data_IF_711720723766
#
_entry.id   IF_711720723766
#
_cell.length_a   1.000
_cell.length_b   1.000
_cell.length_c   1.000
_cell.angle_alpha   90.00
_cell.angle_beta   90.00
_cell.angle_gamma   90.00
#
_symmetry.space_group_name_H-M   'P 1'
#
loop_
_entity.id
_entity.type
_entity.pdbx_description
1 polymer ?
#
# COMPACT_ATOMS: atom_id res chain seq x y z
N UNK A 1 -1.51 70.25 -24.29
CA UNK A 1 -2.25 69.17 -23.93
C UNK A 1 -2.27 67.75 -25.23
N UNK A 2 -1.12 66.99 -24.64
CA UNK A 2 -1.10 65.77 -25.46
C UNK A 2 0.33 64.85 -24.79
N UNK A 3 -0.11 63.93 -23.36
CA UNK A 3 0.69 63.47 -23.16
C UNK A 3 0.91 61.54 -23.66
N UNK A 4 1.73 61.36 -24.66
CA UNK A 4 1.62 59.97 -24.74
C UNK A 4 2.69 58.94 -23.80
N UNK A 5 1.98 58.19 -23.45
CA UNK A 5 2.53 57.16 -22.53
C UNK A 5 2.88 56.35 -22.86
N UNK A 6 4.35 55.55 -22.70
CA UNK A 6 4.62 54.68 -23.03
C UNK A 6 4.38 53.35 -22.32
N UNK A 7 4.85 52.15 -22.81
CA UNK A 7 3.84 51.13 -21.85
C UNK A 7 5.41 50.59 -21.31
N UNK A 8 5.27 50.67 -19.91
CA UNK A 8 6.42 49.61 -19.14
C UNK A 8 6.48 48.20 -19.84
N UNK A 9 7.16 47.41 -20.36
CA UNK A 9 7.77 45.86 -20.45
C UNK A 9 8.04 45.36 -19.16
N UNK A 10 6.62 44.30 -18.20
CA UNK A 10 7.23 44.06 -17.56
C UNK A 10 7.89 42.58 -17.75
N UNK A 11 9.09 42.86 -17.56
CA UNK A 11 10.29 41.69 -17.12
C UNK A 11 9.84 40.87 -16.18
N UNK A 12 9.22 40.05 -16.10
CA UNK A 12 9.34 38.55 -15.33
C UNK A 12 10.79 38.01 -14.81
N UNK A 13 11.77 38.45 -14.25
CA UNK A 13 12.79 37.96 -13.89
C UNK A 13 12.67 36.71 -13.27
N UNK A 14 11.99 35.50 -13.95
CA UNK A 14 12.07 33.83 -13.43
C UNK A 14 13.79 33.93 -13.39
N UNK A 15 13.85 34.03 -12.16
CA UNK A 15 15.64 33.10 -11.79
C UNK A 15 15.57 31.96 -12.02
N UNK A 16 16.47 31.27 -13.07
CA UNK A 16 16.57 29.68 -13.45
C UNK A 16 17.06 29.00 -12.56
N UNK A 17 15.59 27.80 -11.26
CA UNK A 17 16.04 27.34 -10.58
C UNK A 17 17.06 26.60 -10.86
N UNK A 18 18.58 26.81 -10.50
CA UNK A 18 19.75 25.57 -10.55
C UNK A 18 19.13 24.16 -10.85
N UNK A 19 19.63 23.77 -12.24
CA UNK A 19 18.56 22.57 -13.27
C UNK A 19 19.23 21.02 -12.10
N UNK A 20 20.40 21.54 -11.06
CA UNK A 20 20.62 20.01 -10.32
C UNK A 20 20.07 19.96 -9.28
N UNK A 21 18.69 20.83 -8.86
CA UNK A 21 17.78 20.32 -7.60
C UNK A 21 16.35 19.88 -8.31
N UNK A 22 16.24 19.53 -9.49
CA UNK A 22 15.22 19.09 -10.45
C UNK A 22 15.39 17.77 -10.06
N UNK A 23 14.54 16.88 -9.56
CA UNK A 23 14.45 15.22 -9.58
C UNK A 23 13.94 14.93 -10.77
N UNK A 24 13.45 15.24 -11.88
CA UNK A 24 13.45 15.04 -13.13
C UNK A 24 14.38 15.30 -13.82
N UNK A 25 15.52 16.10 -13.70
CA UNK A 25 16.82 16.38 -14.18
C UNK A 25 17.67 15.14 -13.61
N UNK A 26 17.73 15.41 -12.28
CA UNK A 26 18.63 14.27 -11.83
C UNK A 26 18.36 12.79 -12.14
N UNK A 27 17.10 12.29 -12.74
CA UNK A 27 16.31 11.15 -13.02
C UNK A 27 16.45 10.59 -14.04
N UNK A 28 16.78 11.49 -15.16
CA UNK A 28 17.07 11.37 -16.27
C UNK A 28 18.70 11.04 -16.66
N UNK A 29 19.51 11.77 -15.82
CA UNK A 29 20.69 11.85 -15.29
C UNK A 29 21.25 10.73 -14.49
N UNK A 30 20.76 10.21 -13.45
CA UNK A 30 20.62 8.38 -13.08
C UNK A 30 20.38 7.36 -13.98
N UNK A 31 19.57 7.83 -14.78
CA UNK A 31 19.27 6.56 -15.58
C UNK A 31 19.65 6.85 -16.98
N UNK A 32 20.37 7.78 -17.76
CA UNK A 32 21.28 7.98 -18.13
C UNK A 32 23.35 7.54 -18.31
N UNK A 33 23.57 7.74 -16.84
CA UNK A 33 24.49 7.31 -15.76
C UNK A 33 24.49 5.81 -16.10
N UNK A 34 23.30 5.21 -15.37
CA UNK A 34 22.96 3.42 -15.53
C UNK A 34 23.34 3.33 -16.89
N UNK A 35 22.27 3.80 -18.35
CA UNK A 35 22.95 3.13 -18.99
C UNK A 35 24.54 3.22 -19.78
N UNK A 36 25.00 4.58 -19.40
CA UNK A 36 26.59 4.48 -19.97
C UNK A 36 27.16 3.49 -19.70
N UNK A 37 27.04 3.20 -18.03
CA UNK A 37 28.12 1.69 -17.69
C UNK A 37 27.43 0.67 -17.88
N UNK A 38 26.16 0.69 -18.69
CA UNK A 38 25.90 -0.84 -18.71
C UNK A 38 26.32 -1.59 -19.80
N UNK A 39 26.86 -0.03 -21.25
CA UNK A 39 27.85 -0.70 -22.35
C UNK A 39 28.74 -1.70 -22.27
N UNK A 40 29.65 -1.07 -21.36
CA UNK A 40 31.05 -1.91 -20.63
C UNK A 40 30.74 -3.28 -20.69
N UNK A 41 29.79 -4.24 -19.74
CA UNK A 41 29.34 -5.49 -19.76
C UNK A 41 28.75 -6.44 -21.38
N UNK A 42 28.88 -5.13 -22.19
CA UNK A 42 28.00 -5.69 -23.40
C UNK A 42 26.86 -6.48 -23.44
N UNK A 43 25.64 -5.93 -23.28
CA UNK A 43 24.60 -6.59 -22.89
C UNK A 43 23.67 -6.97 -24.50
N UNK A 44 23.88 -8.49 -24.59
CA UNK A 44 23.64 -9.19 -25.38
C UNK A 44 21.98 -8.99 -26.00
N UNK A 45 20.87 -8.81 -24.83
CA UNK A 45 19.33 -8.44 -25.38
C UNK A 45 18.66 -7.45 -23.94
N UNK A 46 17.59 -6.66 -24.12
CA UNK A 46 16.95 -6.02 -23.41
C UNK A 46 16.67 -6.38 -22.33
N UNK A 47 16.22 -8.17 -22.04
CA UNK A 47 16.30 -8.42 -20.25
C UNK A 47 17.85 -8.21 -19.37
N UNK A 48 19.44 -8.36 -19.85
CA UNK A 48 20.33 -7.94 -19.68
C UNK A 48 20.95 -6.92 -19.12
N UNK A 49 20.26 -5.88 -20.42
CA UNK A 49 20.43 -4.65 -20.61
C UNK A 49 19.91 -4.17 -19.19
N UNK A 50 18.33 -4.22 -18.41
CA UNK A 50 17.36 -3.83 -17.73
C UNK A 50 18.11 -3.77 -16.42
N UNK A 51 18.77 -5.67 -16.20
CA UNK A 51 19.35 -5.78 -15.61
C UNK A 51 20.40 -5.37 -14.71
N UNK A 52 21.21 -4.91 -15.77
CA UNK A 52 22.70 -4.03 -15.61
C UNK A 52 22.21 -2.98 -14.97
N UNK A 53 21.01 -2.17 -15.58
CA UNK A 53 20.46 -0.77 -15.38
C UNK A 53 20.13 -0.84 -13.97
N UNK A 54 19.57 -1.86 -13.60
CA UNK A 54 18.54 -1.92 -11.81
C UNK A 54 20.23 -2.05 -11.41
N UNK A 55 20.67 -2.74 -11.52
CA UNK A 55 21.27 -3.44 -10.29
C UNK A 55 22.58 -2.07 -10.10
N UNK A 56 22.82 -0.73 -11.29
CA UNK A 56 23.74 0.30 -10.65
C UNK A 56 22.80 1.43 -10.08
N UNK A 57 21.60 1.19 -10.05
CA UNK A 57 20.56 2.47 -9.21
C UNK A 57 20.56 1.89 -8.08
N UNK A 58 20.67 0.53 -7.80
CA UNK A 58 20.70 -0.37 -6.38
C UNK A 58 21.76 0.58 -5.74
N UNK A 59 22.45 -0.09 -6.60
CA UNK A 59 24.46 0.31 -6.09
C UNK A 59 24.58 1.67 -5.63
N UNK A 60 23.64 2.46 -6.87
CA UNK A 60 23.51 4.17 -6.37
C UNK A 60 23.04 4.26 -4.94
N UNK A 61 22.41 3.60 -4.59
CA UNK A 61 21.16 3.73 -2.73
C UNK A 61 21.70 3.61 -1.94
N UNK A 62 23.94 2.94 -2.40
CA UNK A 62 24.86 2.30 -1.34
C UNK A 62 23.71 1.21 -0.55
N UNK A 63 23.25 0.49 -1.30
CA UNK A 63 22.40 -0.72 -0.49
C UNK A 63 22.86 -1.85 -1.48
N UNK A 64 23.55 -3.24 -1.07
CA UNK A 64 23.32 -4.66 -1.50
C UNK A 64 21.96 -5.35 -2.19
N UNK A 65 21.95 -5.76 -2.67
CA UNK A 65 20.40 -5.65 -3.23
C UNK A 65 20.37 -7.22 -2.25
N UNK A 66 20.74 -8.04 -1.67
CA UNK A 66 20.42 -8.91 -0.15
C UNK A 66 19.98 -7.68 0.66
N UNK A 67 20.37 -6.85 0.83
CA UNK A 67 19.90 -6.00 1.82
C UNK A 67 18.72 -5.24 1.57
N UNK A 68 18.44 -4.46 0.56
CA UNK A 68 17.05 -4.43 -0.16
C UNK A 68 16.02 -5.43 -0.29
N UNK A 69 16.53 -7.09 -0.29
CA UNK A 69 15.52 -8.14 -0.07
C UNK A 69 14.80 -8.37 1.39
N UNK A 70 16.07 -8.27 2.16
CA UNK A 70 15.54 -8.35 3.65
C UNK A 70 14.80 -7.54 4.48
N UNK A 71 14.97 -6.33 3.62
CA UNK A 71 13.98 -5.10 4.27
C UNK A 71 12.28 -4.79 3.52
N UNK A 72 12.48 -5.88 2.56
CA UNK A 72 10.64 -5.86 2.24
C UNK A 72 10.28 -7.00 2.92
N UNK A 73 11.11 -8.40 3.02
CA UNK A 73 10.58 -9.27 3.50
C UNK A 73 10.66 -9.07 5.08
N UNK A 74 11.32 -8.64 5.63
CA UNK A 74 11.12 -7.76 7.12
C UNK A 74 9.67 -7.08 7.49
N UNK A 75 9.63 -5.85 6.19
CA UNK A 75 8.40 -5.07 7.03
C UNK A 75 8.19 -4.87 5.68
N UNK A 76 7.89 -4.92 4.43
CA UNK A 76 6.73 -4.15 3.52
C UNK A 76 6.09 -5.63 3.11
N UNK A 77 6.31 -6.88 3.43
CA UNK A 77 6.04 -7.68 2.88
C UNK A 77 4.79 -8.64 3.47
N UNK A 78 4.74 -8.09 5.07
CA UNK A 78 3.66 -8.02 6.20
C UNK A 78 2.25 -7.26 5.18
N UNK A 79 1.97 -6.86 5.01
CA UNK A 79 1.20 -6.02 4.09
C UNK A 79 1.18 -5.83 2.71
N UNK A 80 2.17 -6.31 2.16
CA UNK A 80 2.16 -6.66 0.75
C UNK A 80 2.81 -7.85 0.54
N UNK A 81 1.47 -9.41 0.93
CA UNK A 81 2.02 -10.59 0.62
C UNK A 81 1.86 -10.92 -0.79
N UNK A 82 2.66 -10.42 -2.02
CA UNK A 82 2.44 -11.23 -2.95
C UNK A 82 3.62 -11.45 -3.86
N UNK A 83 4.66 -11.31 -2.93
CA UNK A 83 5.61 -12.57 -3.43
C UNK A 83 6.29 -13.83 -2.42
N UNK A 84 6.67 -14.99 -2.97
CA UNK A 84 7.51 -15.92 -1.93
C UNK A 84 8.29 -15.79 -1.96
N UNK A 85 8.95 -15.91 -0.58
CA UNK A 85 10.59 -15.69 -0.41
C UNK A 85 10.84 -17.20 -1.57
N UNK A 86 10.80 -18.38 -1.54
CA UNK A 86 11.51 -19.26 -1.73
C UNK A 86 11.41 -19.22 -3.32
N UNK A 87 10.37 -18.52 -4.22
CA UNK A 87 10.82 -17.98 -5.46
C UNK A 87 11.40 -17.06 -5.48
N UNK A 88 11.55 -15.85 -5.43
CA UNK A 88 12.15 -14.69 -5.50
C UNK A 88 13.66 -15.44 -5.07
N UNK A 89 14.17 -15.77 -4.06
CA UNK A 89 15.25 -16.47 -3.90
C UNK A 89 15.79 -17.66 -5.16
N UNK A 90 14.84 -18.49 -5.51
CA UNK A 90 15.21 -19.11 -6.63
C UNK A 90 15.18 -18.25 -7.56
N UNK A 91 14.99 -17.53 -8.29
CA UNK A 91 15.52 -16.20 -8.90
C UNK A 91 16.49 -15.25 -9.16
N UNK A 92 16.94 -15.58 -7.89
CA UNK A 92 18.62 -14.44 -7.95
C UNK A 92 19.24 -15.47 -7.57
N UNK A 93 19.35 -16.63 -7.10
CA UNK A 93 20.22 -18.26 -7.05
C UNK A 93 20.77 -18.87 -8.10
N UNK A 94 19.68 -19.02 -8.91
CA UNK A 94 19.38 -20.63 -9.76
C UNK A 94 19.91 -19.86 -11.16
N UNK A 95 20.67 -18.98 -11.92
CA UNK A 95 20.71 -18.26 -12.37
C UNK A 95 22.00 -18.07 -13.08
N UNK A 96 22.62 -19.02 -14.12
CA UNK A 96 24.21 -18.91 -14.89
C UNK A 96 23.84 -17.85 -16.27
N UNK A 97 22.56 -16.95 -16.10
CA UNK A 97 21.95 -15.73 -16.84
C UNK A 97 21.56 -14.76 -16.01
N UNK A 98 21.29 -13.36 -16.54
CA UNK A 98 20.38 -12.60 -15.73
C UNK A 98 19.19 -12.78 -15.58
N UNK A 99 19.05 -12.30 -14.68
CA UNK A 99 17.30 -12.44 -14.21
C UNK A 99 16.98 -12.00 -15.50
N UNK A 100 15.30 -12.43 -15.88
CA UNK A 100 14.40 -11.58 -16.68
C UNK A 100 14.30 -9.81 -16.47
N UNK A 101 14.32 -8.87 -17.30
CA UNK A 101 14.13 -8.05 -17.03
C UNK A 101 12.95 -6.87 -17.03
N UNK A 102 11.70 -8.06 -16.38
CA UNK A 102 10.53 -7.66 -15.50
C UNK A 102 10.98 -7.81 -13.98
N UNK A 103 11.81 -9.25 -13.97
CA UNK A 103 12.24 -9.22 -12.65
C UNK A 103 13.01 -8.00 -12.04
N UNK A 104 13.79 -7.74 -13.11
CA UNK A 104 14.49 -6.71 -12.72
C UNK A 104 14.02 -5.69 -12.43
N UNK A 105 12.74 -4.81 -12.80
CA UNK A 105 11.95 -4.09 -12.38
C UNK A 105 11.28 -3.90 -11.17
N UNK A 106 11.13 -5.64 -10.56
CA UNK A 106 10.45 -6.16 -9.81
C UNK A 106 11.37 -5.47 -8.41
N UNK A 107 12.84 -6.11 -9.01
CA UNK A 107 13.90 -6.24 -7.57
C UNK A 107 14.36 -4.54 -7.48
N UNK A 108 13.86 -3.63 -8.55
CA UNK A 108 13.90 -2.17 -8.38
C UNK A 108 12.78 -1.54 -7.84
N UNK A 109 11.77 -2.18 -8.01
CA UNK A 109 10.69 -1.30 -7.07
C UNK A 109 10.30 -1.74 -5.29
N UNK A 110 10.52 -2.87 -5.33
CA UNK A 110 11.36 -3.50 -3.94
C UNK A 110 12.91 -2.51 -3.56
N UNK A 111 13.36 -2.05 -4.10
CA UNK A 111 14.64 -1.08 -3.55
C UNK A 111 13.59 0.26 -3.10
N UNK A 112 12.79 0.66 -4.19
CA UNK A 112 12.43 1.89 -3.80
C UNK A 112 11.59 2.23 -2.78
N UNK A 113 10.81 0.86 -2.91
CA UNK A 113 9.76 1.01 -1.44
C UNK A 113 10.25 0.72 0.10
N UNK A 114 11.55 0.29 0.08
CA UNK A 114 12.48 0.33 0.98
C UNK A 114 13.35 1.42 1.20
N UNK A 115 13.52 2.21 0.44
CA UNK A 115 14.65 3.35 0.27
C UNK A 115 14.01 4.85 1.32
N UNK A 116 14.92 4.74 1.93
CA UNK A 116 15.17 5.94 3.03
C UNK A 116 16.31 6.40 3.02
N UNK A 117 16.79 7.72 2.58
CA UNK A 117 18.17 8.33 2.91
C UNK A 117 18.92 7.80 3.89
N UNK A 118 18.16 8.48 5.03
CA UNK A 118 18.39 8.59 6.36
C UNK A 118 19.24 7.01 6.93
N UNK A 119 18.64 6.04 6.34
CA UNK A 119 19.00 4.43 6.80
C UNK A 119 20.29 4.15 5.30
N UNK A 120 20.58 5.16 4.85
CA UNK A 120 21.86 4.63 3.98
C UNK A 120 23.03 5.16 4.14
N UNK A 121 23.90 5.26 5.81
CA UNK A 121 25.02 5.47 5.95
C UNK A 121 26.08 5.98 5.05
N UNK A 122 26.13 4.66 4.02
CA UNK A 122 27.74 4.99 3.47
C UNK A 122 27.51 5.41 2.30
N UNK A 123 26.48 5.87 1.68
CA UNK A 123 26.61 6.58 0.33
C UNK A 123 27.29 8.40 0.52
N UNK A 124 28.04 8.75 -0.40
CA UNK A 124 28.88 9.67 0.19
C UNK A 124 27.74 11.08 -0.83
N UNK A 125 26.91 10.92 -1.72
CA UNK A 125 25.51 11.40 -1.74
C UNK A 125 24.68 10.79 -1.39
N UNK A 126 23.59 10.66 -0.63
CA UNK A 126 22.30 10.11 -0.54
C UNK A 126 21.75 10.57 -1.68
N UNK A 127 21.08 9.35 -2.86
CA UNK A 127 19.88 9.39 -3.49
C UNK A 127 18.91 10.16 -3.27
N UNK A 128 18.18 11.26 -3.82
CA UNK A 128 16.78 11.75 -3.63
C UNK A 128 15.94 10.66 -3.02
N UNK A 129 14.60 10.81 -2.36
CA UNK A 129 13.63 9.70 -3.27
C UNK A 129 12.52 9.73 -4.45
N UNK A 130 12.37 11.39 -4.32
CA UNK A 130 11.65 11.29 -5.80
C UNK A 130 12.37 11.24 -6.88
N UNK A 131 13.82 11.07 -7.10
CA UNK A 131 14.46 10.94 -8.43
C UNK A 131 14.85 9.39 -8.32
N UNK A 132 14.74 8.76 -7.39
CA UNK A 132 14.40 7.10 -7.34
C UNK A 132 13.01 6.81 -7.98
N UNK A 133 12.49 7.44 -7.79
CA UNK A 133 10.80 7.37 -7.61
C UNK A 133 10.74 7.53 -9.43
N UNK A 134 10.97 8.89 -10.06
CA UNK A 134 11.14 9.15 -11.48
C UNK A 134 11.77 7.84 -12.40
N UNK A 135 12.74 7.73 -11.34
CA UNK A 135 13.73 6.77 -12.20
C UNK A 135 13.04 5.43 -12.50
N UNK A 136 12.00 4.94 -11.55
CA UNK A 136 11.72 3.25 -11.58
C UNK A 136 10.45 3.29 -12.29
N UNK A 137 9.62 5.04 -12.33
CA UNK A 137 8.61 4.51 -13.29
C UNK A 137 8.72 4.68 -14.51
N UNK A 138 10.10 5.31 -14.73
CA UNK A 138 10.74 5.80 -16.23
C UNK A 138 10.78 3.88 -16.61
N UNK A 139 11.74 2.95 -15.96
CA UNK A 139 12.18 1.94 -16.23
C UNK A 139 10.52 1.10 -15.83
N UNK A 140 10.19 1.10 -15.09
CA UNK A 140 8.69 0.48 -15.30
C UNK A 140 7.59 0.96 -16.50
N UNK A 141 7.44 1.88 -16.68
CA UNK A 141 7.16 2.26 -18.04
C UNK A 141 7.83 1.91 -19.19
N UNK A 142 9.30 2.07 -19.37
CA UNK A 142 9.68 0.98 -20.74
C UNK A 142 9.82 -0.02 -21.17
N UNK A 143 9.62 -0.87 -19.49
CA UNK A 143 9.31 -2.54 -19.22
C UNK A 143 7.81 -2.69 -20.17
N UNK A 144 7.14 -2.08 -19.83
CA UNK A 144 5.47 -2.46 -20.01
C UNK A 144 5.56 -2.09 -21.52
N UNK A 145 6.43 -1.24 -22.14
CA UNK A 145 6.37 -0.77 -23.92
C UNK A 145 7.54 -2.23 -24.53
N UNK A 146 8.36 -2.92 -23.68
CA UNK A 146 8.99 -3.80 -24.35
C UNK A 146 8.61 -5.51 -24.14
N UNK A 147 7.44 -5.55 -22.73
CA UNK A 147 7.65 -6.98 -22.72
C UNK A 147 6.44 -7.11 -22.34
N UNK A 148 5.44 -8.86 -22.40
CA UNK A 148 4.66 -8.78 -22.67
C UNK A 148 4.17 -8.43 -20.78
N UNK A 149 3.14 -8.64 -20.15
CA UNK A 149 2.55 -8.71 -19.19
C UNK A 149 3.12 -10.00 -18.61
N UNK A 150 3.20 -10.26 -17.18
CA UNK A 150 3.85 -10.71 -16.58
C UNK A 150 4.06 -10.91 -15.17
N UNK A 151 3.56 -11.57 -14.39
CA UNK A 151 3.64 -11.81 -12.38
C UNK A 151 4.71 -10.94 -11.94
N UNK A 152 5.84 -10.76 -12.66
CA UNK A 152 7.10 -10.04 -11.91
C UNK A 152 6.49 -8.32 -12.14
N UNK A 153 6.04 -8.04 -13.54
CA UNK A 153 5.84 -7.20 -13.85
C UNK A 153 4.97 -6.06 -13.14
N UNK A 154 3.91 -6.87 -13.06
CA UNK A 154 2.26 -6.84 -12.55
C UNK A 154 2.50 -6.26 -10.86
N UNK A 155 3.67 -7.35 -9.95
CA UNK A 155 3.89 -6.94 -8.80
C UNK A 155 4.60 -5.99 -8.86
N UNK A 156 5.88 -5.48 -9.81
CA UNK A 156 6.54 -4.29 -9.44
C UNK A 156 5.55 -2.97 -9.52
N UNK A 157 4.49 -3.36 -10.20
CA UNK A 157 3.27 -1.99 -10.56
C UNK A 157 2.23 -1.87 -9.43
N UNK A 158 2.01 -3.07 -8.52
CA UNK A 158 1.38 -2.62 -7.01
C UNK A 158 2.26 -2.34 -6.36
N UNK A 159 3.71 -2.67 -6.33
CA UNK A 159 4.54 -1.94 -5.02
C UNK A 159 4.98 -0.44 -5.42
N UNK A 160 5.07 0.18 -6.66
CA UNK A 160 4.77 1.55 -7.41
C UNK A 160 3.40 2.14 -6.59
N UNK A 161 2.44 1.27 -7.24
CA UNK A 161 0.82 2.22 -6.56
C UNK A 161 0.77 2.12 -4.69
N UNK A 162 1.80 1.30 -4.06
CA UNK A 162 1.81 1.27 -2.51
C UNK A 162 2.99 2.70 -2.15
N UNK A 163 4.03 2.69 -2.87
CA UNK A 163 4.88 3.55 -2.35
C UNK A 163 4.06 5.01 -2.93
N UNK A 164 3.61 5.22 -4.32
CA UNK A 164 2.55 6.38 -4.21
C UNK A 164 1.33 6.72 -3.40
N UNK A 165 0.93 5.68 -2.73
CA UNK A 165 -0.12 5.92 -1.59
C UNK A 165 0.18 6.37 -0.42
N UNK A 166 1.78 5.76 -0.33
CA UNK A 166 2.44 5.96 1.04
C UNK A 166 2.93 7.50 1.03
N UNK A 167 3.07 8.06 0.10
CA UNK A 167 3.57 9.24 -0.31
C UNK A 167 2.45 10.42 -0.93
N UNK A 168 1.05 10.13 -0.84
CA UNK A 168 -0.10 10.72 -0.83
C UNK A 168 -0.44 11.03 -1.95
N UNK A 169 0.05 10.69 -3.06
CA UNK A 169 0.37 10.38 -4.16
C UNK A 169 -1.47 9.61 -4.97
N UNK A 170 -2.56 9.99 -4.51
CA UNK A 170 -3.30 9.00 -5.00
C UNK A 170 -4.06 8.99 -5.71
N UNK A 171 -3.74 10.12 -6.90
CA UNK A 171 -4.09 10.02 -8.26
C UNK A 171 -3.45 8.71 -9.01
N UNK A 172 -1.69 9.21 -8.79
CA UNK A 172 -0.96 8.36 -9.15
C UNK A 172 -0.74 7.05 -8.82
N UNK A 173 -1.29 6.62 -7.72
CA UNK A 173 -1.63 5.30 -7.20
C UNK A 173 -2.78 4.21 -7.76
N UNK A 174 -3.67 5.45 -8.03
CA UNK A 174 -5.19 4.50 -8.83
C UNK A 174 -5.04 4.42 -9.98
N UNK A 175 -3.91 5.72 -10.88
CA UNK A 175 -3.50 4.91 -12.14
C UNK A 175 -2.98 3.76 -12.55
N UNK A 176 -1.78 3.63 -11.57
CA UNK A 176 -0.81 2.62 -11.26
C UNK A 176 -1.79 1.19 -11.28
N UNK A 177 -2.36 1.10 -9.99
CA UNK A 177 -3.29 -0.35 -10.00
C UNK A 177 -4.36 -0.30 -11.04
N UNK A 178 -4.64 0.78 -11.86
CA UNK A 178 -5.93 0.30 -12.70
C UNK A 178 -5.05 -0.21 -13.87
N UNK A 179 -3.65 -0.01 -14.51
CA UNK A 179 -2.86 -0.57 -15.21
C UNK A 179 -2.04 -1.51 -14.58
N UNK A 180 -2.14 -2.34 -13.48
CA UNK A 180 -1.87 -3.63 -12.99
C UNK A 180 -3.00 -4.81 -13.01
N UNK A 181 -4.20 -4.06 -13.13
CA UNK A 181 -5.21 -5.22 -12.81
C UNK A 181 -5.88 -5.17 -14.49
N UNK A 182 -5.29 -4.33 -15.73
CA UNK A 182 -5.42 -4.85 -16.83
C UNK A 182 -4.32 -5.80 -17.29
N UNK A 183 -3.07 -5.67 -16.71
CA UNK A 183 -1.78 -6.47 -17.03
C UNK A 183 -2.48 -7.81 -16.59
N UNK A 184 -2.91 -7.64 -15.20
CA UNK A 184 -3.81 -8.88 -14.92
C UNK A 184 -4.75 -9.87 -15.19
N UNK A 185 -5.69 -9.42 -16.28
CA UNK A 185 -6.80 -9.63 -16.72
C UNK A 185 -5.85 -10.00 -18.12
N UNK A 186 -4.50 -9.52 -18.85
CA UNK A 186 -4.33 -9.61 -20.04
C UNK A 186 -3.14 -11.32 -19.72
N UNK A 187 -2.69 -11.33 -18.60
CA UNK A 187 -2.06 -12.33 -17.82
C UNK A 187 -2.71 -13.10 -17.45
N UNK A 188 -4.01 -13.10 -17.37
CA UNK A 188 -5.05 -14.35 -16.92
C UNK A 188 -5.09 -14.82 -15.67
N UNK A 189 -4.14 -14.19 -14.71
CA UNK A 189 -4.27 -14.43 -13.31
C UNK A 189 -5.45 -13.91 -12.66
N UNK A 190 -6.21 -13.30 -13.25
CA UNK A 190 -7.80 -12.97 -12.36
C UNK A 190 -8.75 -14.37 -12.47
N UNK A 191 -8.16 -15.04 -13.28
CA UNK A 191 -9.23 -16.66 -13.32
C UNK A 191 -8.20 -17.72 -12.40
N UNK A 192 -7.43 -17.60 -11.83
CA UNK A 192 -6.87 -18.40 -11.44
C UNK A 192 -7.62 -18.66 -9.50
N UNK A 193 -7.65 -20.19 -9.52
CA UNK A 193 -7.94 -20.82 -8.30
C UNK A 193 -6.86 -21.59 -7.53
N UNK A 194 -6.56 -21.66 -6.59
CA UNK A 194 -5.65 -22.28 -6.28
C UNK A 194 -6.03 -24.00 -5.93
N UNK A 195 -5.54 -24.99 -7.13
CA UNK A 195 -5.97 -26.37 -6.96
C UNK A 195 -5.39 -26.91 -5.97
N UNK A 196 -6.29 -27.77 -4.74
CA UNK A 196 -5.46 -28.66 -3.76
C UNK A 196 -5.05 -29.71 -4.35
N UNK A 197 -4.92 -29.97 -5.47
CA UNK A 197 -4.05 -31.07 -5.89
C UNK A 197 -2.73 -31.15 -6.83
N UNK A 198 -1.77 -29.99 -6.62
CA UNK A 198 -0.63 -29.63 -7.27
C UNK A 198 0.34 -30.21 -7.41
N UNK A 199 1.78 -30.08 -7.93
CA UNK A 199 2.82 -29.88 -7.60
C UNK A 199 3.48 -29.10 -7.07
N UNK A 200 4.38 -28.67 -5.71
CA UNK A 200 3.95 -27.82 -5.08
C UNK A 200 4.85 -26.99 -6.00
N UNK A 201 6.19 -26.44 -6.31
CA UNK A 201 6.78 -25.72 -7.45
C UNK A 201 5.12 -24.64 -8.35
N UNK A 202 4.39 -25.59 -8.97
CA UNK A 202 3.27 -25.34 -10.16
C UNK A 202 2.08 -24.64 -8.71
N UNK A 203 2.24 -25.01 -7.77
CA UNK A 203 1.31 -24.56 -6.32
C UNK A 203 1.82 -23.32 -6.12
N UNK A 204 3.03 -22.92 -5.61
CA UNK A 204 3.52 -21.71 -5.35
C UNK A 204 3.23 -20.40 -6.15
N UNK A 205 3.63 -21.23 -7.57
CA UNK A 205 3.33 -19.93 -8.63
C UNK A 205 2.03 -19.62 -9.11
N UNK A 206 0.66 -20.16 -8.72
CA UNK A 206 -0.78 -20.52 -8.78
C UNK A 206 -0.77 -19.64 -7.62
N UNK A 207 -0.13 -19.58 -5.98
CA UNK A 207 -0.86 -18.88 -4.74
C UNK A 207 0.20 -17.78 -5.13
N UNK A 208 1.27 -17.25 -5.52
CA UNK A 208 1.86 -15.74 -6.00
C UNK A 208 0.76 -15.07 -6.83
N UNK A 209 0.22 -15.54 -8.27
CA UNK A 209 -0.70 -15.32 -8.85
C UNK A 209 -2.21 -14.77 -8.22
N UNK A 210 -2.68 -15.33 -7.48
CA UNK A 210 -3.78 -15.13 -7.11
C UNK A 210 -3.48 -14.50 -5.65
N UNK A 211 -2.79 -14.47 -5.08
CA UNK A 211 -2.52 -13.37 -4.31
C UNK A 211 -2.31 -12.00 -4.38
N UNK A 212 -1.01 -12.06 -6.12
CA UNK A 212 -1.29 -10.43 -6.68
C UNK A 212 -2.73 -10.15 -6.93
N UNK A 213 -3.92 -10.51 -7.75
CA UNK A 213 -4.55 -10.05 -8.33
C UNK A 213 -5.67 -9.96 -7.01
N UNK A 214 -5.46 -10.70 -5.71
CA UNK A 214 -6.33 -10.26 -4.66
C UNK A 214 -5.58 -8.67 -4.00
N UNK A 215 -4.44 -8.87 -3.86
CA UNK A 215 -4.08 -7.66 -3.80
C UNK A 215 -4.15 -6.37 -4.92
N UNK A 216 -4.53 -6.24 -5.63
CA UNK A 216 -4.76 -5.82 -7.28
C UNK A 216 -6.09 -5.20 -6.26
N UNK A 217 -7.54 -6.03 -5.84
CA UNK A 217 -8.61 -5.88 -5.45
C UNK A 217 -8.99 -5.34 -4.37
N UNK A 218 -7.49 -5.42 -3.52
CA UNK A 218 -7.93 -4.95 -2.30
C UNK A 218 -7.19 -3.17 -2.22
N UNK A 219 -6.21 -3.17 -2.82
CA UNK A 219 -5.60 -1.74 -2.95
C UNK A 219 -6.11 -0.80 -3.92
N UNK A 220 -6.93 -1.17 -4.92
CA UNK A 220 -8.18 -0.67 -5.90
C UNK A 220 -9.37 0.23 -4.76
N UNK A 221 -9.79 -0.42 -3.76
CA UNK A 221 -10.93 -0.64 -3.04
C UNK A 221 -10.29 0.66 -2.08
N UNK A 222 -9.33 0.16 -1.68
CA UNK A 222 -8.19 0.85 -0.46
C UNK A 222 -8.21 2.51 -0.91
N UNK A 223 -7.51 2.55 -2.44
CA UNK A 223 -7.57 4.15 -2.70
C UNK A 223 -8.97 4.67 -3.19
N UNK A 224 -9.60 4.27 -3.56
CA UNK A 224 -11.02 4.78 -3.64
C UNK A 224 -11.98 5.38 -2.63
N UNK A 225 -11.28 4.36 -1.25
CA UNK A 225 -12.16 4.73 -0.42
C UNK A 225 -10.98 6.06 0.67
N UNK A 226 -9.87 6.25 0.45
CA UNK A 226 -9.11 7.31 0.51
C UNK A 226 -9.71 8.84 -0.02
N UNK A 227 -10.21 8.65 -1.21
CA UNK A 227 -10.51 9.88 -1.97
C UNK A 227 -12.04 10.24 -1.79
N UNK A 228 -12.46 9.22 -0.83
CA UNK A 228 -13.96 9.83 -1.02
C UNK A 228 -14.94 10.26 -2.00
N UNK A 229 -14.35 9.12 -3.41
CA UNK A 229 -14.91 9.08 -4.44
C UNK A 229 -15.53 7.77 -4.79
N UNK A 230 -16.46 7.31 -3.84
CA UNK A 230 -17.47 6.06 -4.05
C UNK A 230 -18.06 6.20 -5.46
N UNK A 231 -18.07 6.32 -6.19
CA UNK A 231 -18.68 6.59 -7.62
C UNK A 231 -18.05 6.44 -8.63
N UNK A 232 -16.21 6.54 -8.55
CA UNK A 232 -15.55 5.37 -9.47
C UNK A 232 -15.24 4.50 -9.78
N UNK A 233 -15.63 4.23 -10.92
CA UNK A 233 -15.51 2.67 -11.83
C UNK A 233 -14.93 1.79 -11.52
N UNK A 234 -15.09 0.80 -10.41
CA UNK A 234 -13.76 -0.44 -10.57
C UNK A 234 -13.55 -1.32 -11.85
N UNK A 235 -12.33 -1.24 -12.08
CA UNK A 235 -11.76 -2.36 -13.22
C UNK A 235 -11.59 -3.44 -12.55
N UNK A 236 -11.90 -4.32 -11.38
CA UNK A 236 -11.57 -5.13 -10.73
C UNK A 236 -13.11 -5.70 -10.53
N UNK A 237 -13.28 -6.98 -10.27
CA UNK A 237 -14.79 -7.38 -9.68
C UNK A 237 -14.31 -7.99 -8.52
N UNK A 238 -15.07 -7.69 -7.36
CA UNK A 238 -14.59 -8.51 -6.06
C UNK A 238 -15.38 -9.64 -6.20
N UNK A 239 -14.55 -11.24 -5.72
CA UNK A 239 -15.32 -12.17 -6.00
C UNK A 239 -16.47 -12.42 -4.50
N UNK A 240 -16.92 -13.29 -4.79
CA UNK A 240 -17.95 -13.69 -3.42
C UNK A 240 -17.50 -14.32 -2.35
N UNK A 241 -17.80 -14.24 -1.19
CA UNK A 241 -16.47 -14.82 -0.03
C UNK A 241 -16.62 -16.38 -0.23
N UNK A 242 -17.80 -17.14 -0.87
CA UNK A 242 -17.36 -18.44 -0.89
C UNK A 242 -16.13 -18.91 -1.97
N UNK A 243 -15.43 -17.74 -2.40
CA UNK A 243 -13.99 -18.28 -3.10
C UNK A 243 -13.13 -18.68 -2.18
N UNK A 244 -11.90 -19.62 -2.61
CA UNK A 244 -10.99 -19.07 -1.42
C UNK A 244 -10.03 -18.05 -1.33
N UNK A 245 -9.85 -18.20 -0.11
CA UNK A 245 -9.52 -16.66 0.37
C UNK A 245 -7.60 -16.84 0.16
N UNK A 246 -7.17 -15.51 0.03
CA UNK A 246 -5.57 -15.29 -0.14
C UNK A 246 -5.00 -16.09 0.59
N UNK A 247 -3.73 -16.46 0.53
CA UNK A 247 -2.80 -16.88 1.58
C UNK A 247 -1.54 -16.31 1.98
N UNK A 248 -1.38 -16.10 3.03
CA UNK A 248 0.44 -15.90 3.10
C UNK A 248 1.54 -17.31 3.05
N UNK A 249 2.25 -16.95 2.26
CA UNK A 249 3.08 -17.95 2.00
C UNK A 249 3.79 -19.02 3.22
N UNK A 250 3.81 -20.46 3.02
CA UNK A 250 3.93 -21.35 3.86
C UNK A 250 5.35 -21.79 3.35
N UNK A 251 6.42 -20.89 4.87
CA UNK A 251 7.45 -21.07 5.35
C UNK A 251 7.53 -22.63 5.29
N UNK A 252 7.59 -23.86 4.45
CA UNK A 252 8.09 -25.10 4.87
C UNK A 252 9.75 -25.08 5.54
N UNK A 253 9.41 -25.61 6.84
CA UNK A 253 10.08 -25.66 7.73
C UNK A 253 11.15 -27.24 7.04
N UNK A 254 12.28 -26.82 6.43
CA UNK A 254 12.96 -27.81 5.97
C UNK A 254 13.49 -28.91 6.98
N UNK A 255 13.41 -29.64 7.75
CA UNK A 255 13.57 -30.61 8.73
C UNK A 255 15.49 -30.53 9.17
N UNK A 256 15.38 -29.88 9.61
CA UNK A 256 17.26 -29.56 10.61
C UNK A 256 17.57 -30.79 9.90
N UNK A 257 18.78 -30.36 8.86
CA UNK A 257 19.76 -30.50 8.77
C UNK A 257 21.31 -29.15 8.61
N UNK A 258 22.02 -29.42 9.71
CA UNK A 258 23.36 -28.81 9.96
C UNK A 258 23.87 -27.65 9.58
N UNK A 259 24.24 -27.08 10.19
CA UNK A 259 24.89 -26.06 10.44
C UNK A 259 25.60 -24.72 9.15
N UNK A 260 25.02 -23.52 9.55
CA UNK A 260 25.62 -22.42 9.25
C UNK A 260 25.54 -21.40 10.04
N UNK A 261 26.31 -20.36 10.55
CA UNK A 261 26.03 -19.60 11.76
C UNK A 261 26.14 -18.07 10.94
N UNK A 262 26.07 -17.17 10.98
CA UNK A 262 25.51 -15.77 10.87
C UNK A 262 24.48 -15.00 9.82
N UNK A 263 23.85 -14.42 10.82
CA UNK A 263 22.97 -12.86 10.40
C UNK A 263 22.01 -13.03 11.42
N UNK A 264 22.46 -12.60 12.73
CA UNK A 264 21.90 -11.44 13.62
C UNK A 264 21.67 -10.68 13.39
N UNK A 265 20.47 -9.81 12.45
CA UNK A 265 20.02 -8.82 12.99
C UNK A 265 18.84 -8.17 12.35
N UNK A 266 17.81 -10.01 12.70
CA UNK A 266 16.06 -9.44 12.66
C UNK A 266 16.32 -10.64 13.61
N UNK A 267 15.98 -10.56 14.91
CA UNK A 267 15.32 -11.38 16.48
C UNK A 267 13.56 -11.31 16.00
N UNK A 268 13.25 -12.30 14.79
CA UNK A 268 11.84 -12.66 15.02
C UNK A 268 12.07 -13.98 14.23
N UNK A 269 12.22 -14.72 15.67
CA UNK A 269 11.68 -16.38 15.42
C UNK A 269 10.33 -16.10 14.38
N UNK A 270 10.74 -16.97 13.33
CA UNK A 270 9.54 -17.61 12.21
C UNK A 270 8.80 -18.24 12.82
N UNK A 271 7.85 -18.39 14.11
CA UNK A 271 6.84 -18.96 14.23
C UNK A 271 5.59 -19.15 13.34
N UNK A 272 5.94 -20.38 12.68
CA UNK A 272 4.87 -20.59 12.08
C UNK A 272 3.45 -21.21 12.74
N UNK A 273 2.65 -20.14 12.53
CA UNK A 273 1.06 -20.41 13.08
C UNK A 273 0.48 -20.13 11.62
N UNK A 274 -0.12 -20.53 11.31
CA UNK A 274 -1.88 -20.89 10.48
C UNK A 274 -2.26 -19.75 10.38
N UNK A 275 -2.66 -18.87 9.46
CA UNK A 275 -3.74 -18.16 8.74
C UNK A 275 -4.26 -17.06 9.29
N UNK A 276 -4.26 -15.99 8.58
CA UNK A 276 -5.29 -14.83 8.59
C UNK A 276 -4.83 -13.05 7.97
N UNK A 277 -3.82 -12.61 8.47
CA UNK A 277 -3.63 -11.08 8.22
C UNK A 277 -4.38 -11.09 6.54
N UNK A 278 -3.67 -11.24 5.76
CA UNK A 278 -4.13 -11.40 4.54
C UNK A 278 -5.57 -11.51 3.99
N UNK A 279 -5.83 -12.85 4.09
CA UNK A 279 -7.21 -13.34 4.61
C UNK A 279 -8.28 -12.74 4.85
N UNK A 280 -8.17 -12.07 6.23
CA UNK A 280 -9.06 -10.49 6.86
C UNK A 280 -9.23 -9.77 6.18
N UNK A 281 -7.98 -9.27 5.42
CA UNK A 281 -7.57 -8.20 4.49
C UNK A 281 -8.51 -8.50 3.33
N UNK A 282 -8.55 -8.83 2.75
CA UNK A 282 -9.60 -9.50 1.71
C UNK A 282 -11.36 -9.39 2.16
N UNK A 283 -11.40 -9.96 3.29
CA UNK A 283 -12.72 -9.57 3.98
C UNK A 283 -12.78 -8.83 4.59
N UNK A 284 -12.29 -7.75 4.65
CA UNK A 284 -12.06 -5.92 5.12
C UNK A 284 -12.12 -5.17 3.70
N UNK A 285 -12.01 -5.88 2.70
CA UNK A 285 -11.87 -5.18 1.30
C UNK A 285 -13.04 -5.52 0.62
N UNK A 286 -13.83 -6.77 1.02
CA UNK A 286 -15.08 -7.27 0.54
C UNK A 286 -16.37 -6.14 1.48
N UNK A 287 -15.84 -6.19 2.89
CA UNK A 287 -17.02 -5.52 3.11
C UNK A 287 -17.16 -3.77 2.84
N UNK A 288 -15.81 -3.50 2.10
CA UNK A 288 -15.71 -1.87 1.70
C UNK A 288 -16.47 -2.08 0.41
N UNK A 289 -16.77 -3.22 -0.35
CA UNK A 289 -16.72 -2.89 -1.81
C UNK A 289 -18.61 -3.25 -1.47
N UNK A 290 -18.95 -3.99 -0.27
CA UNK A 290 -20.72 -3.76 -0.27
C UNK A 290 -20.93 -2.51 0.44
N UNK A 291 -19.96 -2.06 1.13
CA UNK A 291 -20.59 -0.67 1.53
C UNK A 291 -20.91 0.33 0.42
N UNK A 292 -19.72 0.56 -0.40
CA UNK A 292 -19.70 1.32 -1.60
C UNK A 292 -20.83 0.67 -2.03
N UNK A 293 -21.63 -0.34 -2.54
CA UNK A 293 -22.84 -0.54 -3.18
C UNK A 293 -23.55 -0.20 -2.47
N UNK A 294 -23.90 -0.44 -1.08
CA UNK A 294 -24.82 -0.03 -0.37
C UNK A 294 -25.31 1.71 -0.46
N UNK A 295 -23.63 2.04 -0.64
CA UNK A 295 -24.02 3.95 -0.74
C UNK A 295 -24.88 4.54 -2.09
N UNK A 296 -24.55 3.84 -3.31
CA UNK A 296 -25.36 3.80 -4.16
C UNK A 296 -26.97 3.54 -4.12
N UNK A 297 -27.36 2.57 -3.47
CA UNK A 297 -28.86 2.16 -3.50
C UNK A 297 -29.91 3.16 -3.48
N UNK A 298 -30.77 3.57 -4.44
CA UNK A 298 -31.33 5.24 -4.40
C UNK A 298 -32.81 5.12 -3.48
N UNK A 299 -33.09 3.76 -2.80
CA UNK A 299 -34.29 3.55 -2.01
C UNK A 299 -33.75 3.49 -0.44
N UNK A 300 -33.84 5.17 0.16
CA UNK A 300 -33.16 5.60 1.49
C UNK A 300 -33.57 3.81 2.33
N UNK A 301 -34.95 3.57 2.40
CA UNK A 301 -34.69 2.87 3.81
C UNK A 301 -34.33 1.74 3.31
N UNK A 302 -34.16 0.70 1.86
CA UNK A 302 -33.33 -0.08 1.54
C UNK A 302 -32.07 0.00 1.84
N UNK A 303 -31.62 1.20 1.57
CA UNK A 303 -29.94 1.75 2.38
C UNK A 303 -29.73 1.54 3.37
N UNK A 304 -30.25 2.28 4.52
CA UNK A 304 -30.69 2.23 6.06
C UNK A 304 -30.17 0.80 6.06
N UNK A 305 -31.09 0.05 5.99
CA UNK A 305 -31.02 -1.46 6.30
C UNK A 305 -29.76 -2.16 5.92
N UNK A 306 -29.42 -2.13 4.82
CA UNK A 306 -28.35 -2.50 4.05
C UNK A 306 -26.89 -2.33 5.34
N UNK A 307 -27.47 -0.88 5.16
CA UNK A 307 -25.90 -0.40 6.30
C UNK A 307 -26.10 -0.59 7.86
N UNK A 308 -26.98 -0.85 8.22
CA UNK A 308 -27.26 -1.79 9.31
C UNK A 308 -26.75 -3.20 9.78
N UNK A 309 -26.92 -3.99 8.77
CA UNK A 309 -26.63 -5.15 8.79
C UNK A 309 -25.08 -4.92 8.07
N UNK A 310 -24.65 -4.44 7.52
CA UNK A 310 -22.95 -4.19 7.51
C UNK A 310 -22.33 -3.83 8.73
N UNK A 311 -22.98 -2.62 9.41
CA UNK A 311 -22.88 -2.14 10.43
C UNK A 311 -21.98 -3.24 11.75
N UNK A 312 -22.99 -4.21 11.44
CA UNK A 312 -23.00 -5.30 12.72
C UNK A 312 -22.10 -6.43 12.77
N UNK A 313 -22.01 -6.71 11.00
CA UNK A 313 -21.39 -7.80 10.58
C UNK A 313 -19.60 -7.16 10.48
N UNK A 314 -19.51 -5.92 10.44
CA UNK A 314 -17.78 -5.36 10.35
C UNK A 314 -17.78 -5.35 11.77
N UNK A 315 -18.45 -4.78 13.10
CA UNK A 315 -18.23 -4.79 13.94
C UNK A 315 -17.87 -6.25 14.57
N UNK A 316 -18.64 -7.13 14.43
CA UNK A 316 -18.58 -8.90 14.88
C UNK A 316 -16.97 -9.63 14.19
N UNK A 317 -16.89 -8.60 12.79
CA UNK A 317 -15.23 -8.84 12.18
C UNK A 317 -14.45 -8.43 12.97
N UNK A 318 -14.09 -7.26 13.29
CA UNK A 318 -13.54 -6.47 14.14
C UNK A 318 -12.98 -7.08 15.69
N UNK A 319 -13.63 -7.29 16.38
CA UNK A 319 -14.18 -8.15 17.30
C UNK A 319 -13.66 -9.77 17.35
N UNK A 320 -13.96 -10.15 16.45
CA UNK A 320 -13.05 -11.53 15.64
C UNK A 320 -11.78 -11.43 16.04
N UNK A 321 -11.33 -10.08 14.66
CA UNK A 321 -9.62 -10.56 14.57
C UNK A 321 -9.02 -9.40 15.55
N UNK A 322 -9.76 -8.89 16.46
CA UNK A 322 -8.89 -7.73 17.82
C UNK A 322 -8.86 -8.84 19.02
N UNK A 323 -9.48 -9.89 19.29
CA UNK A 323 -9.54 -11.16 20.14
C UNK A 323 -8.42 -12.01 20.28
N UNK A 324 -7.78 -11.75 19.15
CA UNK A 324 -6.65 -12.53 18.93
C UNK A 324 -5.06 -11.94 19.71
N UNK A 325 -4.25 -12.77 20.47
CA UNK A 325 -3.41 -12.53 21.19
C UNK A 325 -2.47 -11.09 20.92
N UNK A 326 -2.36 -10.41 21.72
CA UNK A 326 -1.83 -9.05 21.30
C UNK A 326 -0.44 -8.61 20.61
N UNK A 327 0.14 -10.02 20.83
CA UNK A 327 1.37 -10.35 19.91
C UNK A 327 0.90 -10.44 18.21
N UNK A 328 -0.20 -10.37 17.94
CA UNK A 328 -0.76 -10.75 16.47
C UNK A 328 -1.38 -9.26 15.83
N UNK A 329 -1.33 -8.08 16.66
CA UNK A 329 -1.54 -6.80 16.23
C UNK A 329 -0.82 -6.34 14.69
N UNK A 330 0.61 -6.30 15.00
CA UNK A 330 0.88 -6.14 13.17
C UNK A 330 0.54 -6.60 12.02
N UNK A 331 0.30 -8.03 12.47
CA UNK A 331 -0.25 -8.89 11.44
C UNK A 331 -1.92 -8.47 10.58
N UNK A 332 -2.42 -8.05 11.55
CA UNK A 332 -3.84 -7.64 11.94
C UNK A 332 -4.44 -6.07 11.21
N UNK A 333 -2.71 -5.22 11.32
CA UNK A 333 -2.93 -3.70 11.07
C UNK A 333 -3.89 -3.40 10.00
N UNK A 334 -3.21 -3.88 8.80
CA UNK A 334 -4.36 -3.54 7.52
C UNK A 334 -5.75 -3.83 7.57
N UNK A 335 -5.90 -4.89 7.84
CA UNK A 335 -8.07 -5.16 8.05
C UNK A 335 -8.20 -4.51 9.14
N UNK A 336 -7.70 -4.35 10.22
CA UNK A 336 -8.43 -3.56 11.27
C UNK A 336 -8.48 -1.72 11.21
N UNK A 337 -7.56 -1.71 10.34
CA UNK A 337 -7.50 -0.10 10.29
C UNK A 337 -8.70 -0.22 8.94
N UNK A 338 -8.51 -0.99 7.70
CA UNK A 338 -9.97 -0.74 6.94
C UNK A 338 -11.36 -1.07 7.27
N UNK A 339 -11.25 -2.04 8.04
CA UNK A 339 -12.69 -2.01 8.66
C UNK A 339 -13.44 -0.82 9.51
N UNK A 340 -11.97 -0.52 10.15
CA UNK A 340 -12.84 0.97 11.09
C UNK A 340 -12.99 2.18 10.20
N UNK A 341 -11.96 2.30 8.95
CA UNK A 341 -12.29 3.23 7.69
C UNK A 341 -13.58 3.21 7.46
N UNK A 342 -13.87 1.94 6.78
CA UNK A 342 -15.27 1.21 6.44
C UNK A 342 -16.44 1.90 7.40
N UNK A 343 -16.44 1.73 8.59
CA UNK A 343 -16.83 2.01 9.48
C UNK A 343 -17.25 3.42 9.50
N UNK A 344 -16.13 4.23 9.40
CA UNK A 344 -16.45 5.52 9.41
C UNK A 344 -17.05 6.34 7.91
N UNK A 345 -16.63 5.32 6.97
CA UNK A 345 -17.75 6.08 6.20
C UNK A 345 -18.99 5.75 6.13
N UNK A 346 -19.61 4.54 6.92
CA UNK A 346 -20.88 4.18 6.74
C UNK A 346 -21.56 4.92 8.13
N UNK A 347 -21.06 5.53 8.55
CA UNK A 347 -21.58 6.09 9.83
C UNK A 347 -21.85 7.76 9.42
N UNK A 348 -20.27 8.35 8.92
CA UNK A 348 -20.45 9.59 8.36
C UNK A 348 -21.57 9.83 7.49
N UNK A 349 -21.78 8.49 6.64
CA UNK A 349 -22.50 8.91 5.45
C UNK A 349 -24.55 8.33 6.04
N UNK A 350 -24.22 7.89 7.01
CA UNK A 350 -25.43 7.88 7.74
C UNK A 350 -25.88 9.45 8.15
N UNK A 351 -24.69 9.82 9.04
CA UNK A 351 -25.03 11.25 9.71
C UNK A 351 -25.85 12.58 8.96
N UNK A 352 -24.91 12.18 7.65
CA UNK A 352 -25.15 13.39 6.22
C UNK A 352 -26.81 12.50 5.66
N UNK A 353 -27.52 11.60 5.91
CA UNK A 353 -28.78 11.34 5.36
C UNK A 353 -29.88 11.70 6.35
N UNK A 354 -29.96 11.93 7.58
CA UNK A 354 -30.41 12.37 8.88
C UNK A 354 -31.08 13.45 8.52
N UNK A 355 -31.07 14.22 8.11
CA UNK A 355 -31.96 15.86 7.87
C UNK A 355 -32.92 15.16 7.02
N UNK A 356 -32.98 13.57 5.81
CA UNK A 356 -33.77 13.39 4.79
C UNK A 356 -35.05 12.47 5.69
N UNK A 357 -34.62 12.35 6.63
CA UNK A 357 -35.18 10.81 7.02
C UNK A 357 -36.15 11.69 7.90
N UNK A 358 -37.80 11.37 8.12
CA UNK A 358 -39.10 11.59 8.38
C UNK A 358 -38.82 11.02 9.97
N UNK A 359 -39.82 12.06 10.87
CA UNK A 359 -39.96 11.25 11.94
C UNK A 359 -40.87 9.96 12.08
N UNK A 360 -41.66 9.29 10.98
CA UNK A 360 -42.42 8.47 10.31
C UNK A 360 -41.70 6.83 9.83
N UNK A 361 -40.43 7.57 9.92
CA UNK A 361 -39.42 6.15 9.73
C UNK A 361 -39.28 4.95 10.96
N UNK A 362 -39.04 3.88 11.06
CA UNK A 362 -38.50 2.88 12.06
C UNK A 362 -37.43 3.15 13.01
N UNK A 363 -36.98 3.99 12.65
CA UNK A 363 -35.62 4.85 13.13
C UNK A 363 -35.82 6.40 12.98
N UNK A 364 -35.95 6.84 14.61
CA UNK A 364 -35.88 8.16 14.71
C UNK A 364 -34.60 8.87 14.55
N UNK A 365 -34.88 10.30 13.66
CA UNK A 365 -32.83 10.94 13.29
C UNK A 365 -32.67 11.25 14.51
N UNK A 366 -32.44 10.95 16.22
CA UNK A 366 -31.96 11.18 17.18
C UNK A 366 -31.71 10.12 17.85
N UNK A 367 -32.31 9.10 17.61
CA UNK A 367 -31.62 7.34 17.63
C UNK A 367 -30.54 7.23 16.75
N UNK A 368 -30.82 7.36 15.35
CA UNK A 368 -29.42 7.62 14.20
C UNK A 368 -27.89 8.01 14.75
N UNK A 369 -28.62 9.75 15.18
CA UNK A 369 -27.56 10.73 15.00
C UNK A 369 -26.42 9.76 16.66
N UNK A 370 -27.39 9.44 17.83
CA UNK A 370 -26.75 8.82 19.09
C UNK A 370 -25.96 7.49 18.64
N UNK A 371 -26.86 6.85 17.88
CA UNK A 371 -26.09 5.36 17.70
C UNK A 371 -25.07 5.61 16.66
N UNK A 372 -24.54 6.49 15.72
CA UNK A 372 -23.62 6.77 14.71
C UNK A 372 -22.54 7.77 15.86
N UNK A 373 -22.81 8.25 16.29
CA UNK A 373 -21.65 9.48 17.20
C UNK A 373 -21.22 8.19 18.14
N UNK A 374 -22.09 7.29 18.94
CA UNK A 374 -21.29 6.49 20.00
C UNK A 374 -20.44 5.63 18.92
N UNK A 375 -20.31 5.50 18.00
CA UNK A 375 -19.86 4.43 17.49
C UNK A 375 -18.47 4.85 16.62
N UNK A 376 -18.61 6.22 16.01
CA UNK A 376 -17.57 7.53 15.45
C UNK A 376 -16.65 7.28 17.22
N UNK A 377 -17.10 7.77 18.57
CA UNK A 377 -16.56 8.04 19.78
C UNK A 377 -15.85 6.67 19.72
N UNK A 378 -16.04 5.15 19.79
CA UNK A 378 -14.76 3.91 19.85
C UNK A 378 -14.11 3.88 19.11
N UNK A 379 -14.52 4.25 17.28
CA UNK A 379 -13.57 4.82 16.66
C UNK A 379 -12.64 5.21 16.87
N UNK A 380 -12.70 6.80 17.41
CA UNK A 380 -11.55 7.28 17.90
C UNK A 380 -10.58 6.82 18.97
N UNK A 381 -11.11 6.35 20.29
CA UNK A 381 -10.58 5.25 21.15
C UNK A 381 -9.83 4.55 20.69
N UNK A 382 -10.36 3.35 19.82
CA UNK A 382 -9.47 2.37 18.72
C UNK A 382 -8.53 2.82 17.95
N UNK A 383 -8.55 3.77 17.61
CA UNK A 383 -7.33 4.73 16.79
C UNK A 383 -5.93 5.04 18.37
N UNK A 384 -6.94 5.77 18.78
CA UNK A 384 -5.69 6.43 20.03
C UNK A 384 -5.53 4.96 20.78
N UNK A 385 -5.63 3.88 21.17
CA UNK A 385 -5.32 2.39 21.70
C UNK A 385 -4.05 1.83 20.63
N UNK A 386 -4.29 1.74 19.05
CA UNK A 386 -3.17 1.37 18.14
C UNK A 386 -2.52 2.10 18.14
N UNK A 387 -2.61 3.69 18.06
CA UNK A 387 -1.78 4.40 17.64
C UNK A 387 -0.58 4.46 19.00
N UNK A 388 -0.64 3.86 20.50
CA UNK A 388 0.19 3.73 21.30
C UNK A 388 1.07 2.81 21.33
N UNK A 389 -0.13 1.30 20.86
CA UNK A 389 0.63 0.53 21.11
C UNK A 389 1.89 0.69 19.73
N UNK A 390 1.68 1.40 19.14
CA UNK A 390 2.87 1.93 18.01
C UNK A 390 3.60 3.15 17.82
N UNK A 391 3.29 3.74 19.80
CA UNK A 391 4.32 4.62 19.92
C UNK A 391 6.16 4.94 19.67
N UNK A 392 6.34 3.64 19.67
CA UNK A 392 7.88 3.60 20.21
C UNK A 392 8.38 3.18 18.98
N UNK A 393 7.67 2.73 17.65
CA UNK A 393 7.92 1.96 16.55
C UNK A 393 9.48 2.66 16.14
N UNK A 394 10.43 2.54 15.34
CA UNK A 394 11.98 3.53 14.82
C UNK A 394 11.35 3.28 13.29
N UNK A 395 12.18 4.52 13.14
CA UNK A 395 11.99 4.04 11.94
C UNK A 395 12.07 3.37 10.60
N UNK A 396 13.39 1.91 10.71
CA UNK A 396 13.64 0.95 10.31
C UNK A 396 12.45 -0.13 10.38
N UNK A 397 11.65 0.19 11.54
CA UNK A 397 10.08 -1.16 12.18
C UNK A 397 9.05 -0.18 11.24
N UNK A 398 8.77 1.34 10.79
CA UNK A 398 8.23 1.65 9.94
C UNK A 398 7.64 0.97 8.61
N UNK A 399 8.10 0.47 8.08
CA UNK A 399 8.14 -0.29 7.48
C UNK A 399 7.22 -1.66 7.33
N UNK A 400 7.08 -1.78 7.74
CA UNK A 400 5.88 -3.15 8.87
C UNK A 400 4.68 -2.65 8.94
N UNK A 401 4.44 -1.29 9.37
CA UNK A 401 2.96 -0.51 9.23
C UNK A 401 2.57 -0.29 7.95
N UNK A 402 0.97 -0.49 7.21
CA UNK A 402 0.52 -0.11 6.11
C UNK A 402 0.40 1.44 5.82
N UNK A 403 0.41 2.15 4.88
CA UNK A 403 0.55 3.21 4.46
C UNK A 403 -1.10 3.54 5.27
N UNK A 404 -2.16 2.93 4.80
CA UNK A 404 -3.58 3.24 5.27
C UNK A 404 -3.68 3.57 7.00
N UNK A 405 -2.31 2.96 8.08
CA UNK A 405 -2.26 3.65 8.96
C UNK A 405 -2.02 5.64 9.33
N UNK A 406 -1.64 5.72 8.59
CA UNK A 406 -1.52 7.55 8.47
C UNK A 406 -2.55 8.05 7.98
N UNK A 407 -3.80 7.20 7.19
CA UNK A 407 -5.05 7.88 6.79
C UNK A 407 -5.88 7.54 7.96
N UNK A 408 -5.99 6.60 8.19
CA UNK A 408 -6.86 6.53 9.34
C UNK A 408 -6.62 7.20 10.50
N UNK A 409 -5.58 7.92 10.90
CA UNK A 409 -5.30 8.87 11.80
C UNK A 409 -5.32 10.23 11.45
N UNK A 410 -5.44 10.33 10.45
CA UNK A 410 -6.06 12.02 9.57
C UNK A 410 -7.51 11.60 9.73
N UNK A 411 -7.92 10.53 9.07
CA UNK A 411 -9.53 10.34 9.13
C UNK A 411 -10.13 11.01 10.53
N UNK A 412 -9.47 10.22 11.91
CA UNK A 412 -10.20 10.05 12.84
C UNK A 412 -9.56 12.14 13.09
N UNK A 413 -8.79 12.57 13.33
CA UNK A 413 -8.63 13.60 13.43
C UNK A 413 -9.51 14.80 12.73
N UNK A 414 -9.82 14.03 11.39
CA UNK A 414 -10.77 15.07 10.81
C UNK A 414 -12.26 15.15 11.17
N UNK A 415 -12.19 13.97 11.97
CA UNK A 415 -13.76 13.66 12.54
C UNK A 415 -14.25 13.90 14.32
N UNK A 416 -13.28 14.06 14.77
CA UNK A 416 -13.04 14.51 16.12
C UNK A 416 -14.01 15.72 16.93
N UNK A 417 -15.04 16.43 15.59
CA UNK A 417 -15.69 17.11 16.27
C UNK A 417 -16.89 16.39 16.50
N UNK A 418 -17.38 15.12 15.87
CA UNK A 418 -18.35 13.98 16.19
C UNK A 418 -18.39 13.70 17.85
N UNK A 419 -17.68 13.62 18.47
CA UNK A 419 -17.06 13.35 19.55
C UNK A 419 -17.53 14.16 20.89
N UNK A 420 -18.19 13.04 21.71
CA UNK A 420 -18.78 13.40 22.77
C UNK A 420 -17.81 13.70 24.25
N UNK A 421 -16.55 13.28 23.93
CA UNK A 421 -15.87 13.61 24.65
C UNK A 421 -15.14 15.39 25.31
N UNK A 422 -14.89 15.80 26.23
CA UNK A 422 -14.36 16.76 26.76
C UNK A 422 -13.38 17.86 26.66
N UNK A 423 -13.18 19.04 26.18
CA UNK A 423 -12.53 19.52 25.21
C UNK A 423 -10.85 19.44 25.65
N UNK A 424 -10.40 19.31 26.96
CA UNK A 424 -9.24 18.97 27.51
C UNK A 424 -8.44 17.40 26.69
N UNK A 425 -9.55 16.51 26.35
CA UNK A 425 -9.12 14.93 26.53
C UNK A 425 -9.32 14.92 25.41
N UNK A 426 -9.88 15.92 24.41
CA UNK A 426 -10.21 15.95 22.81
C UNK A 426 -8.60 16.46 22.66
N UNK A 427 -8.18 17.24 23.10
CA UNK A 427 -6.48 18.24 22.53
C UNK A 427 -5.61 17.56 22.52
N UNK A 428 -5.55 16.40 24.29
CA UNK A 428 -4.90 15.54 24.95
C UNK A 428 -4.42 14.61 23.21
N UNK A 429 -6.14 13.91 23.05
CA UNK A 429 -6.10 12.45 21.99
C UNK A 429 -5.51 13.71 20.76
N UNK A 430 -5.91 14.26 20.37
CA UNK A 430 -5.27 14.93 18.72
C UNK A 430 -3.94 15.48 18.75
N UNK A 431 -3.33 15.93 19.75
CA UNK A 431 -1.55 16.20 20.00
C UNK A 431 -1.08 14.66 19.49
N UNK A 432 -1.36 13.85 20.55
CA UNK A 432 -0.66 12.28 20.43
C UNK A 432 -1.18 11.84 18.80
N UNK A 433 -2.36 11.39 18.14
CA UNK A 433 -2.47 11.66 17.17
C UNK A 433 -1.28 11.88 16.02
N UNK A 434 -1.18 13.57 16.36
CA UNK A 434 -0.52 14.38 15.40
C UNK A 434 0.84 13.59 15.32
N UNK A 435 1.47 13.95 16.65
CA UNK A 435 2.60 13.00 16.68
C UNK A 435 3.23 12.44 16.05
N UNK A 436 2.17 11.06 16.05
CA UNK A 436 2.13 9.29 15.43
C UNK A 436 2.13 9.81 14.12
N UNK A 437 1.24 10.35 13.44
CA UNK A 437 1.57 10.70 12.06
C UNK A 437 2.76 11.29 11.50
N UNK A 438 3.07 12.70 12.32
CA UNK A 438 4.29 12.90 12.15
C UNK A 438 5.37 12.13 11.46
N UNK A 439 5.74 10.99 12.13
CA UNK A 439 6.50 9.87 12.80
C UNK A 439 6.59 9.30 10.67
N UNK A 440 5.10 9.22 10.41
CA UNK A 440 4.66 8.60 8.96
C UNK A 440 5.10 9.51 8.00
N UNK A 441 5.35 10.75 8.18
CA UNK A 441 5.56 11.57 7.44
C UNK A 441 7.17 12.27 7.11
N UNK A 442 7.96 11.38 8.46
CA UNK A 442 9.49 11.57 8.24
C UNK A 442 9.31 9.91 7.67
N UNK A 443 8.98 9.35 7.61
CA UNK A 443 9.16 7.75 6.84
C UNK A 443 8.79 7.88 5.08
N UNK A 444 7.63 8.71 5.32
CA UNK A 444 6.97 8.78 3.47
C UNK A 444 7.08 10.19 3.23
N UNK A 445 7.42 11.28 3.27
CA UNK A 445 7.24 12.34 2.68
C UNK A 445 6.05 12.94 2.43
N UNK A 446 5.50 12.79 3.24
CA UNK A 446 3.54 12.94 3.23
C UNK A 446 3.39 14.19 3.69
#
# INVERSE_FOLDING_TARGET
MSSTSHPQSLQFHQKPLPAFQNALVRSSLLLSNALSNVLLPEPTNAHSTLYFQVLQIVQTTGRSVEDVIASYFCGVHAFIPIISRPGFRDEITNHAAPPSGPFSVLLLSICLITYHPALAPYAPQSLDRETLFLATKTIFAQAQAIFPPSLPLIQAGIIIAVYEYAHCKLNDAITSICVCARMGQAARIHIEEPAQQGKYCNRQHVEDEYNTWWQIIILERTLICELDDFKLPLVTQIPDMSVQLPKEGHEANPKSQGNSETSTVCGIESDATEYGGFASTAQAAWYLDQVFRALHVDDLDKRLVQLDGLDHALRTFLNIIMDSDGRILRRYCTPIVLAIRTLYILHLHILSQVPQIKESHKRTPSELRRQSSAVLNTLITMTEDITTVHSDVSLPLMDSLPPSFAFIISTTIKNMKYSEFQNDRLDAAKKKLDLSLQKFRQRWGA
#
